data_IF_335690552210
#
_entry.id   IF_335690552210
#
_cell.length_a   1.000
_cell.length_b   1.000
_cell.length_c   1.000
_cell.angle_alpha   90.00
_cell.angle_beta   90.00
_cell.angle_gamma   90.00
#
_symmetry.space_group_name_H-M   'P 1'
#
loop_
_entity.id
_entity.type
_entity.pdbx_description
1 polymer ?
#
# COMPACT_ATOMS: atom_id res chain seq x y z
N UNK A 1 -7.18 30.61 38.12
CA UNK A 1 -7.25 29.46 38.87
C UNK A 1 -8.72 28.78 38.22
N UNK A 2 -9.79 29.15 38.79
CA UNK A 2 -11.20 28.62 38.41
C UNK A 2 -11.31 28.54 36.92
N UNK A 3 -11.22 30.02 35.91
CA UNK A 3 -11.20 29.81 35.10
C UNK A 3 -10.27 28.89 33.80
N UNK A 4 -9.40 28.48 34.38
CA UNK A 4 -8.89 27.38 33.79
C UNK A 4 -8.68 26.23 33.82
N UNK A 5 -9.30 25.59 35.15
CA UNK A 5 -10.38 24.02 35.20
C UNK A 5 -11.22 24.36 34.42
N UNK A 6 -11.79 25.39 34.58
CA UNK A 6 -13.37 25.02 33.79
C UNK A 6 -12.94 24.94 32.17
N UNK A 7 -12.05 25.74 31.23
CA UNK A 7 -11.55 25.62 30.41
C UNK A 7 -10.92 23.91 29.59
N UNK A 8 -10.08 23.96 30.99
CA UNK A 8 -9.37 22.54 30.60
C UNK A 8 -10.38 21.25 30.53
N UNK A 9 -12.02 21.65 31.12
CA UNK A 9 -12.48 20.32 31.54
C UNK A 9 -13.78 20.32 30.84
N UNK A 10 -13.63 21.71 30.13
CA UNK A 10 -14.53 21.62 28.90
C UNK A 10 -14.00 21.27 27.61
N UNK A 11 -12.68 21.53 27.14
CA UNK A 11 -11.76 20.96 26.17
C UNK A 11 -11.73 19.71 26.43
N UNK A 12 -11.82 19.02 27.41
CA UNK A 12 -11.44 17.41 27.91
C UNK A 12 -12.15 17.34 28.88
N UNK A 13 -13.52 16.78 28.70
CA UNK A 13 -14.42 16.41 30.13
C UNK A 13 -13.62 14.80 30.80
N UNK A 14 -13.18 13.82 29.82
CA UNK A 14 -12.72 13.02 30.44
C UNK A 14 -11.70 12.78 30.92
N UNK A 15 -10.48 13.59 31.53
CA UNK A 15 -9.47 13.74 32.17
C UNK A 15 -9.65 13.29 33.46
N UNK A 16 -9.15 12.54 34.40
CA UNK A 16 -9.20 12.12 35.64
C UNK A 16 -9.09 13.40 36.65
N UNK A 17 -9.43 12.83 38.12
CA UNK A 17 -9.28 13.88 39.05
C UNK A 17 -7.52 13.93 39.11
N UNK A 18 -7.04 13.00 38.75
CA UNK A 18 -5.52 13.35 39.22
C UNK A 18 -4.72 14.10 38.08
N UNK A 19 -5.13 13.73 36.74
CA UNK A 19 -4.74 14.85 35.58
C UNK A 19 -5.07 16.15 35.75
N UNK A 20 -5.86 16.59 36.33
CA UNK A 20 -6.42 18.13 36.80
C UNK A 20 -5.55 18.38 37.71
N UNK A 21 -5.19 17.78 38.56
CA UNK A 21 -4.56 18.00 39.93
C UNK A 21 -2.62 18.47 39.34
N UNK A 22 -2.42 17.39 38.34
CA UNK A 22 -1.20 17.20 38.11
C UNK A 22 -1.42 18.90 36.79
N UNK A 23 -1.82 19.13 36.40
CA UNK A 23 -2.22 20.26 35.05
C UNK A 23 -2.68 21.62 36.21
N UNK A 24 -2.95 21.66 37.05
CA UNK A 24 -3.27 22.67 38.29
C UNK A 24 -1.82 22.67 38.68
N UNK A 25 -1.43 21.88 39.53
CA UNK A 25 -0.04 22.00 40.05
C UNK A 25 1.78 22.16 38.93
N UNK A 26 1.13 22.15 37.85
CA UNK A 26 2.47 21.87 36.85
C UNK A 26 2.17 24.04 36.39
N UNK A 27 1.00 24.28 36.22
CA UNK A 27 0.56 25.77 35.63
C UNK A 27 0.55 26.76 37.00
N UNK A 28 0.42 26.60 37.92
CA UNK A 28 0.51 27.56 39.37
C UNK A 28 0.73 26.85 40.37
N UNK A 29 2.05 25.98 40.76
CA UNK A 29 2.67 25.66 41.58
C UNK A 29 2.07 24.76 42.50
N UNK A 30 0.47 24.36 42.94
CA UNK A 30 -0.34 24.44 43.59
C UNK A 30 -1.02 23.41 43.76
N UNK A 31 -0.76 22.43 45.13
CA UNK A 31 -1.43 21.29 45.07
C UNK A 31 -2.70 20.94 45.29
N UNK A 32 -3.48 20.51 44.97
CA UNK A 32 -5.42 20.50 45.40
C UNK A 32 -5.63 19.10 45.88
N UNK A 33 -6.38 19.18 46.57
CA UNK A 33 -7.09 17.51 47.20
C UNK A 33 -7.98 16.91 45.36
N UNK A 34 -7.90 15.79 45.76
CA UNK A 34 -9.11 14.69 45.14
C UNK A 34 -10.39 15.88 45.02
N UNK A 35 -10.85 15.68 46.38
CA UNK A 35 -12.37 15.76 46.80
C UNK A 35 -12.46 17.50 46.46
N UNK A 36 -12.03 18.59 46.52
CA UNK A 36 -11.69 19.78 46.16
C UNK A 36 -12.03 19.73 44.38
N UNK A 37 -11.47 19.01 43.81
CA UNK A 37 -11.10 19.01 42.09
C UNK A 37 -12.60 18.39 42.04
N UNK A 38 -13.59 17.11 42.81
CA UNK A 38 -14.27 16.38 42.53
C UNK A 38 -15.86 17.24 42.86
N UNK A 39 -15.84 17.89 43.71
CA UNK A 39 -16.81 19.33 44.49
C UNK A 39 -16.65 20.23 43.17
N UNK A 40 -15.63 21.21 42.90
CA UNK A 40 -15.54 21.79 41.94
C UNK A 40 -16.36 21.10 40.13
N UNK A 41 -16.27 20.32 40.42
CA UNK A 41 -16.75 19.51 39.09
C UNK A 41 -17.87 19.52 38.80
N UNK A 42 -18.64 18.93 40.32
CA UNK A 42 -20.44 19.09 40.50
C UNK A 42 -20.66 20.42 40.74
N UNK A 43 -20.41 21.61 40.99
CA UNK A 43 -20.50 22.72 41.11
C UNK A 43 -20.88 23.50 39.88
N UNK A 44 -19.97 23.11 38.69
CA UNK A 44 -19.92 23.57 37.64
C UNK A 44 -20.20 22.92 36.20
N UNK A 45 -21.03 21.85 36.54
CA UNK A 45 -21.48 20.83 35.42
C UNK A 45 -20.49 20.14 34.37
N UNK A 46 -19.47 20.19 35.29
CA UNK A 46 -18.46 19.33 34.74
C UNK A 46 -17.78 17.91 34.88
N UNK A 47 -19.30 17.37 34.92
CA UNK A 47 -19.35 15.90 34.96
C UNK A 47 -18.17 14.75 34.71
N UNK A 48 -17.03 14.24 34.95
CA UNK A 48 -16.89 12.95 34.58
C UNK A 48 -17.24 12.53 33.19
N UNK A 49 -16.75 12.34 32.06
CA UNK A 49 -17.56 11.61 30.47
C UNK A 49 -16.24 10.50 30.36
N UNK A 50 -17.20 9.68 30.50
CA UNK A 50 -16.63 8.19 29.64
C UNK A 50 -15.97 8.90 28.79
N UNK A 51 -14.35 8.61 28.23
CA UNK A 51 -14.36 8.55 26.88
C UNK A 51 -14.52 7.73 26.13
N UNK A 52 -15.06 7.77 24.97
CA UNK A 52 -15.08 7.20 23.97
C UNK A 52 -13.96 6.30 23.58
N UNK A 53 -14.20 5.07 23.91
CA UNK A 53 -12.93 4.26 23.68
C UNK A 53 -13.07 4.14 21.93
N UNK A 54 -12.19 4.57 21.71
CA UNK A 54 -11.83 4.32 20.00
C UNK A 54 -10.85 3.42 20.67
N UNK A 55 -10.85 1.92 20.45
CA UNK A 55 -9.78 1.12 21.08
C UNK A 55 -9.64 1.32 19.50
N UNK A 56 -8.32 2.38 19.29
CA UNK A 56 -6.29 2.31 18.69
C UNK A 56 -5.88 1.06 19.36
N UNK A 57 -6.26 -0.02 18.65
CA UNK A 57 -5.18 -1.27 19.08
C UNK A 57 -3.91 -0.74 18.81
N UNK A 58 -3.41 -0.37 19.51
CA UNK A 58 -1.74 -0.13 19.36
C UNK A 58 -1.34 -1.85 19.75
N UNK A 59 -1.57 -2.22 18.30
CA UNK A 59 -0.55 -3.64 17.83
C UNK A 59 0.57 -3.52 18.14
N UNK A 60 1.98 -4.36 17.98
CA UNK A 60 3.31 -4.46 18.51
C UNK A 60 3.70 -3.86 16.77
N UNK A 61 3.20 -2.82 16.51
CA UNK A 61 4.39 -2.21 15.45
C UNK A 61 4.22 -0.50 15.53
N UNK A 62 5.18 0.13 16.42
CA UNK A 62 4.95 1.54 16.15
C UNK A 62 5.60 1.90 15.25
N UNK A 63 6.95 1.04 15.17
CA UNK A 63 7.41 1.74 13.83
C UNK A 63 7.04 1.27 12.39
N UNK A 64 6.08 0.36 12.42
CA UNK A 64 5.13 0.12 11.12
C UNK A 64 4.14 1.93 11.27
N UNK A 65 4.10 1.84 12.12
CA UNK A 65 2.97 3.26 11.71
C UNK A 65 3.88 4.77 11.96
N UNK A 66 5.08 4.86 12.72
CA UNK A 66 5.73 5.91 11.59
C UNK A 66 6.48 5.44 10.43
N UNK A 67 6.33 4.27 9.83
CA UNK A 67 6.90 4.46 7.77
C UNK A 67 5.71 4.84 7.58
N UNK A 68 4.57 4.48 7.68
CA UNK A 68 3.28 4.29 7.24
C UNK A 68 3.29 6.04 7.44
N UNK A 69 2.86 6.91 8.87
CA UNK A 69 2.69 8.30 8.87
C UNK A 69 3.92 9.23 8.28
N UNK A 70 5.23 8.69 8.13
CA UNK A 70 5.91 8.87 7.25
C UNK A 70 5.54 9.40 5.71
N UNK A 71 5.30 8.01 5.29
CA UNK A 71 5.19 7.96 3.75
C UNK A 71 3.58 8.69 3.32
N UNK A 72 2.83 8.76 3.97
CA UNK A 72 1.39 9.77 4.23
C UNK A 72 1.84 10.84 4.30
N UNK A 73 2.50 11.48 5.11
CA UNK A 73 2.76 12.94 5.83
C UNK A 73 3.95 13.36 4.88
N UNK A 74 4.69 12.59 4.04
CA UNK A 74 5.78 13.26 2.90
C UNK A 74 5.09 13.68 1.58
N UNK A 75 3.56 13.06 1.17
CA UNK A 75 2.88 12.72 0.02
C UNK A 75 2.97 11.68 -0.78
N UNK A 76 4.28 11.21 -0.62
CA UNK A 76 4.74 10.21 -1.00
C UNK A 76 3.57 9.35 -1.99
N UNK A 77 2.81 8.51 -1.02
CA UNK A 77 1.51 7.91 -1.32
C UNK A 77 0.39 8.08 -2.34
N UNK A 78 0.59 9.74 -2.23
CA UNK A 78 -0.77 10.51 -2.86
C UNK A 78 -0.03 10.78 -4.31
N UNK A 79 1.65 11.05 -5.03
CA UNK A 79 1.99 10.96 -5.82
C UNK A 79 1.91 9.59 -6.52
N UNK A 80 2.14 8.80 -5.75
CA UNK A 80 1.60 6.79 -6.84
C UNK A 80 0.58 6.94 -6.98
N UNK A 81 -0.46 7.47 -5.99
CA UNK A 81 -1.62 7.09 -6.55
C UNK A 81 -2.27 7.89 -7.47
N UNK A 82 -2.25 9.07 -7.84
CA UNK A 82 -1.99 9.99 -8.73
C UNK A 82 -1.49 9.50 -10.18
N UNK A 83 -0.36 9.06 -10.32
CA UNK A 83 0.15 9.02 -11.13
C UNK A 83 -0.47 7.61 -11.63
N UNK A 84 -0.61 6.62 -10.88
CA UNK A 84 -1.67 5.53 -11.10
C UNK A 84 -2.92 6.31 -11.88
N UNK A 85 -3.67 6.86 -11.26
CA UNK A 85 -4.70 7.19 -11.47
C UNK A 85 -5.00 7.97 -13.09
N UNK A 86 -3.88 9.10 -13.01
CA UNK A 86 -3.72 9.39 -14.59
C UNK A 86 -2.91 8.50 -15.68
N UNK A 87 -2.93 7.72 -15.55
CA UNK A 87 -2.38 6.57 -16.34
C UNK A 87 -3.75 5.86 -16.68
N UNK A 88 -4.59 5.56 -15.70
CA UNK A 88 -6.05 5.37 -15.66
C UNK A 88 -6.96 6.02 -16.73
N UNK A 89 -6.81 7.44 -16.30
CA UNK A 89 -7.66 8.31 -17.34
C UNK A 89 -7.23 8.32 -18.21
N UNK A 90 -5.73 8.95 -18.79
CA UNK A 90 -5.17 8.97 -20.37
C UNK A 90 -5.64 7.30 -20.96
N UNK A 91 -5.48 5.89 -20.77
CA UNK A 91 -6.19 4.99 -20.97
C UNK A 91 -7.87 4.89 -21.43
N UNK A 92 -8.61 5.36 -20.65
CA UNK A 92 -9.81 6.05 -21.00
C UNK A 92 -9.89 6.37 -21.71
N UNK A 93 -9.21 7.84 -22.07
CA UNK A 93 -9.45 8.64 -22.65
C UNK A 93 -8.95 8.78 -24.27
N UNK A 94 -7.60 7.93 -24.37
CA UNK A 94 -7.24 6.98 -25.98
C UNK A 94 -8.18 6.47 -26.24
N UNK A 95 -9.54 6.10 -26.10
CA UNK A 95 -10.62 4.93 -26.42
C UNK A 95 -9.84 3.34 -26.12
N UNK A 96 -8.81 3.50 -26.07
CA UNK A 96 -8.30 1.80 -25.70
C UNK A 96 -9.16 0.84 -24.72
N UNK A 97 -9.43 1.81 -23.90
CA UNK A 97 -10.38 1.16 -22.55
C UNK A 97 -11.84 0.87 -24.08
N UNK A 98 -12.47 1.28 -24.33
CA UNK A 98 -13.75 1.43 -24.62
C UNK A 98 -13.34 -0.04 -26.01
N UNK A 99 -12.53 0.51 -26.78
CA UNK A 99 -11.70 -0.81 -27.57
C UNK A 99 -12.18 -1.96 -27.44
N UNK A 100 -10.95 -2.39 -25.84
CA UNK A 100 -11.16 -3.39 -25.42
C UNK A 100 -12.25 -4.07 -24.48
N UNK A 101 -13.50 -3.20 -24.60
CA UNK A 101 -14.55 -3.28 -23.94
C UNK A 101 -15.76 -4.60 -24.41
N UNK A 102 -15.23 -4.27 -26.19
CA UNK A 102 -15.41 -5.05 -27.11
C UNK A 102 -14.73 -6.63 -27.50
N UNK A 103 -14.28 -6.72 -26.57
CA UNK A 103 -13.20 -8.08 -26.20
C UNK A 103 -13.97 -9.17 -26.09
N UNK A 104 -14.39 -10.34 -26.34
CA UNK A 104 -14.71 -11.57 -25.76
C UNK A 104 -14.22 -11.66 -24.46
N UNK A 105 -14.84 -12.73 -23.56
CA UNK A 105 -14.65 -13.08 -22.47
C UNK A 105 -14.07 -14.51 -22.76
N UNK A 106 -12.74 -14.78 -22.35
CA UNK A 106 -11.13 -15.36 -22.20
C UNK A 106 -12.12 -17.27 -21.83
N UNK A 107 -12.32 -17.64 -22.35
CA UNK A 107 -13.10 -19.35 -22.66
C UNK A 107 -14.00 -19.58 -21.48
N UNK A 108 -14.94 -18.79 -21.57
CA UNK A 108 -16.08 -19.01 -20.59
C UNK A 108 -16.26 -20.18 -20.15
N UNK A 109 -16.86 -20.96 -21.29
CA UNK A 109 -16.86 -22.65 -21.16
C UNK A 109 -16.28 -23.98 -20.56
N UNK A 110 -14.64 -23.33 -20.95
CA UNK A 110 -13.70 -24.22 -20.50
C UNK A 110 -13.26 -23.58 -18.72
N UNK A 111 -14.03 -22.35 -18.07
CA UNK A 111 -14.12 -22.06 -16.89
C UNK A 111 -14.96 -22.31 -15.68
N UNK A 112 -14.99 -23.52 -15.30
CA UNK A 112 -15.67 -24.23 -14.57
C UNK A 112 -16.47 -23.20 -13.23
N UNK A 113 -17.16 -22.26 -13.72
CA UNK A 113 -17.65 -21.16 -12.46
C UNK A 113 -16.87 -20.76 -11.48
N UNK A 114 -15.74 -19.93 -12.16
CA UNK A 114 -14.44 -19.44 -11.50
C UNK A 114 -13.47 -20.37 -10.92
N UNK A 115 -13.40 -21.60 -11.40
CA UNK A 115 -12.11 -23.28 -11.46
C UNK A 115 -11.50 -23.02 -12.49
N UNK A 116 -10.22 -22.80 -12.67
CA UNK A 116 -9.92 -23.11 -14.22
C UNK A 116 -9.67 -24.52 -14.11
N UNK A 117 -10.25 -25.38 -15.23
CA UNK A 117 -10.12 -26.55 -15.41
C UNK A 117 -8.38 -26.91 -15.76
N UNK A 118 -8.08 -28.35 -15.53
CA UNK A 118 -7.41 -28.62 -16.32
C UNK A 118 -6.91 -29.24 -18.01
N UNK A 119 -7.99 -29.06 -18.33
CA UNK A 119 -8.38 -28.65 -20.07
C UNK A 119 -8.15 -27.54 -20.00
N UNK A 120 -8.28 -26.70 -19.41
CA UNK A 120 -8.02 -24.73 -20.07
C UNK A 120 -6.94 -24.75 -19.75
N UNK A 121 -6.05 -24.98 -18.54
CA UNK A 121 -4.59 -24.46 -18.88
C UNK A 121 -3.65 -25.36 -19.69
N UNK A 122 -4.24 -26.41 -20.85
CA UNK A 122 -3.41 -27.51 -21.33
C UNK A 122 -4.06 -26.72 -22.71
N UNK A 123 -4.88 -25.99 -23.09
CA UNK A 123 -5.24 -25.06 -24.07
C UNK A 123 -3.60 -24.72 -24.80
N UNK A 124 -4.09 -24.65 -26.21
CA UNK A 124 -2.97 -24.03 -26.81
C UNK A 124 -2.55 -22.21 -26.52
N UNK A 125 -3.83 -22.11 -26.55
CA UNK A 125 -4.36 -20.57 -26.46
C UNK A 125 -3.49 -20.17 -25.32
N UNK A 126 -3.46 -20.91 -23.98
CA UNK A 126 -3.44 -20.49 -22.61
C UNK A 126 -2.00 -20.34 -22.91
N UNK A 127 -1.58 -22.29 -23.26
CA UNK A 127 0.16 -22.66 -22.98
C UNK A 127 1.14 -21.49 -23.80
N UNK A 128 0.80 -21.18 -25.15
CA UNK A 128 1.22 -20.06 -26.08
C UNK A 128 1.33 -18.54 -25.14
N UNK A 129 0.01 -18.32 -24.67
CA UNK A 129 0.18 -16.99 -24.19
C UNK A 129 0.68 -17.02 -22.93
N UNK A 130 1.01 -17.81 -22.38
CA UNK A 130 1.91 -17.98 -20.74
C UNK A 130 3.28 -16.81 -21.54
N UNK A 131 3.76 -17.11 -21.90
CA UNK A 131 5.36 -16.87 -22.83
C UNK A 131 5.48 -15.55 -23.53
N UNK A 132 4.20 -15.26 -24.07
CA UNK A 132 3.90 -14.10 -24.44
C UNK A 132 4.66 -12.30 -23.84
N UNK A 133 5.07 -11.82 -24.49
CA UNK A 133 5.56 -10.13 -23.99
C UNK A 133 4.59 -9.74 -23.66
N UNK A 134 4.76 -8.58 -22.89
CA UNK A 134 3.33 -8.44 -22.18
C UNK A 134 2.69 -7.15 -22.97
N UNK A 135 3.43 -6.63 -24.31
CA UNK A 135 2.74 -6.00 -25.28
C UNK A 135 1.93 -6.83 -26.01
N UNK A 136 2.20 -8.00 -26.33
CA UNK A 136 1.42 -8.87 -27.36
C UNK A 136 0.43 -9.23 -26.09
N UNK A 137 0.16 -9.24 -24.90
CA UNK A 137 -1.14 -9.25 -23.66
C UNK A 137 -2.14 -8.51 -23.58
N UNK A 138 -1.26 -7.46 -23.82
CA UNK A 138 -2.13 -6.39 -23.61
C UNK A 138 -2.86 -5.87 -24.88
N UNK A 139 -3.05 -5.96 -26.09
CA UNK A 139 -3.88 -6.12 -27.30
C UNK A 139 -4.76 -7.02 -27.10
N UNK A 140 -4.82 -7.89 -26.08
CA UNK A 140 -5.93 -8.80 -25.88
C UNK A 140 -6.34 -8.50 -24.86
N UNK A 141 -6.25 -7.73 -23.93
CA UNK A 141 -6.68 -7.69 -22.69
C UNK A 141 -7.73 -6.58 -23.01
N UNK A 142 -9.02 -7.27 -21.36
CA UNK A 142 -10.32 -6.75 -21.64
C UNK A 142 -10.35 -6.03 -20.43
N UNK A 143 -9.88 -4.33 -20.26
CA UNK A 143 -9.67 -3.91 -19.30
C UNK A 143 -10.76 -3.30 -18.70
N UNK A 144 -12.33 -3.26 -19.17
CA UNK A 144 -13.61 -2.93 -18.99
C UNK A 144 -13.58 -4.31 -17.88
N UNK A 145 -12.78 -5.58 -17.76
CA UNK A 145 -13.20 -6.28 -16.77
C UNK A 145 -12.01 -6.65 -15.51
N UNK A 146 -11.32 -5.56 -15.71
CA UNK A 146 -10.06 -4.97 -14.99
C UNK A 146 -10.35 -4.21 -13.58
N UNK A 147 -10.42 -5.02 -12.04
CA UNK A 147 -10.95 -3.73 -10.92
C UNK A 147 -10.08 -2.42 -11.21
N UNK A 148 -8.89 -2.14 -11.11
CA UNK A 148 -8.34 -1.21 -11.28
C UNK A 148 -8.74 -0.12 -12.19
N UNK A 149 -9.46 -0.21 -13.22
CA UNK A 149 -10.90 0.70 -13.70
C UNK A 149 -11.74 1.22 -13.05
N UNK A 150 -12.07 0.83 -12.33
CA UNK A 150 -13.54 0.98 -11.33
C UNK A 150 -13.12 1.20 -9.95
N UNK A 151 -12.04 1.36 -9.59
CA UNK A 151 -11.49 1.73 -8.34
C UNK A 151 -11.43 3.10 -8.05
N UNK A 152 -12.02 3.89 -6.92
CA UNK A 152 -11.72 5.10 -6.62
C UNK A 152 -10.01 5.42 -5.98
N UNK A 153 -9.71 6.81 -6.68
CA UNK A 153 -8.44 7.24 -6.14
C UNK A 153 -8.35 6.97 -4.20
N UNK A 154 -9.09 7.08 -4.04
CA UNK A 154 -8.93 6.50 -2.22
C UNK A 154 -9.02 4.78 -2.33
N UNK A 155 -9.66 4.16 -2.85
CA UNK A 155 -9.05 2.65 -3.37
C UNK A 155 -7.62 2.02 -3.49
N UNK A 156 -7.24 2.88 -4.57
CA UNK A 156 -5.32 3.01 -5.31
C UNK A 156 -4.51 2.94 -4.35
N UNK A 157 -4.71 4.59 -3.07
CA UNK A 157 -4.10 4.69 -2.30
C UNK A 157 -4.38 3.87 -0.93
N UNK A 158 -5.41 3.47 -0.74
CA UNK A 158 -5.30 1.64 0.16
C UNK A 158 -4.28 0.53 -0.05
N UNK A 159 -4.37 0.19 -1.33
CA UNK A 159 -3.91 -0.72 -2.22
C UNK A 159 -1.85 -0.22 -1.86
N UNK A 160 -1.97 0.71 -2.47
CA UNK A 160 -0.59 1.13 -2.24
C UNK A 160 0.26 1.44 -1.00
N UNK A 161 -0.39 1.82 0.27
CA UNK A 161 -0.15 1.77 1.46
C UNK A 161 -0.12 0.21 2.18
N UNK A 162 -1.50 -0.82 1.36
CA UNK A 162 -0.83 -1.92 1.52
C UNK A 162 0.33 -3.04 0.86
N UNK A 163 0.53 -2.87 -0.27
CA UNK A 163 1.94 -2.60 -0.88
C UNK A 163 2.84 -2.02 -0.08
N UNK A 164 3.14 -0.94 0.58
CA UNK A 164 3.85 -0.91 1.19
C UNK A 164 4.46 -1.23 2.50
N UNK A 165 3.51 -1.49 2.73
CA UNK A 165 3.61 -2.28 4.21
C UNK A 165 3.79 -3.66 4.34
N UNK A 166 3.72 -4.34 3.15
CA UNK A 166 3.90 -5.94 2.85
C UNK A 166 5.54 -6.62 3.10
N UNK A 167 6.39 -5.53 3.70
CA UNK A 167 7.67 -5.64 4.18
C UNK A 167 7.77 -5.95 5.60
N UNK A 168 6.81 -5.09 6.40
CA UNK A 168 6.58 -5.00 7.68
C UNK A 168 5.88 -6.74 8.21
N UNK A 169 4.50 -6.61 7.07
CA UNK A 169 3.58 -7.91 7.31
C UNK A 169 4.25 -9.38 7.05
N UNK A 170 5.27 -9.26 5.96
CA UNK A 170 5.46 -10.22 5.32
C UNK A 170 6.94 -10.68 6.53
N UNK A 171 7.84 -10.40 7.33
CA UNK A 171 8.93 -9.81 7.71
C UNK A 171 10.08 -10.13 6.86
N UNK A 172 10.12 -9.20 5.24
CA UNK A 172 10.72 -8.95 4.51
C UNK A 172 10.89 -10.53 3.73
N UNK A 173 9.60 -10.80 3.38
CA UNK A 173 9.51 -11.73 2.22
C UNK A 173 9.64 -13.19 3.21
N UNK A 174 9.86 -13.38 4.65
CA UNK A 174 9.75 -14.55 5.47
C UNK A 174 8.61 -15.49 5.26
N UNK A 175 7.22 -14.88 5.50
CA UNK A 175 5.95 -15.15 5.25
C UNK A 175 5.60 -15.24 3.53
N UNK A 176 5.03 -15.69 3.19
CA UNK A 176 4.78 -16.69 2.10
C UNK A 176 3.76 -15.83 1.37
N UNK A 177 2.33 -15.34 1.96
CA UNK A 177 1.73 -14.96 2.04
C UNK A 177 1.19 -13.84 3.18
N UNK A 178 -0.03 -13.09 3.11
CA UNK A 178 -0.23 -12.04 3.76
C UNK A 178 -1.79 -12.90 4.44
N UNK A 179 -1.98 -13.75 4.13
CA UNK A 179 -3.43 -14.77 4.38
C UNK A 179 -3.00 -15.62 6.24
N UNK A 180 -2.38 -14.90 6.71
CA UNK A 180 -1.97 -14.92 8.36
C UNK A 180 -2.54 -14.41 9.44
N UNK A 181 -1.81 -14.29 10.67
CA UNK A 181 -2.37 -13.58 11.41
C UNK A 181 -1.60 -11.78 11.32
N UNK A 182 -0.41 -11.98 11.12
CA UNK A 182 0.54 -11.13 10.97
C UNK A 182 0.15 -10.06 9.73
N UNK A 183 -0.47 -10.52 8.96
CA UNK A 183 -1.27 -10.31 7.59
C UNK A 183 -2.25 -9.05 8.42
N UNK A 184 -3.16 -9.55 9.46
CA UNK A 184 -4.41 -9.00 9.99
C UNK A 184 -4.17 -6.59 10.17
N UNK A 185 -2.62 -7.13 10.52
CA UNK A 185 -1.87 -5.69 10.34
C UNK A 185 -2.35 -5.19 9.51
N UNK A 186 -2.32 -5.58 8.51
CA UNK A 186 -3.29 -4.13 7.07
C UNK A 186 -4.21 -3.65 7.33
N UNK A 187 -5.06 -3.81 8.02
CA UNK A 187 -6.43 -3.50 8.60
C UNK A 187 -5.90 -1.63 9.45
N UNK A 188 -4.82 -2.44 10.03
CA UNK A 188 -4.46 -0.73 11.21
C UNK A 188 -3.77 -0.32 10.12
N UNK A 189 -2.74 -0.49 9.16
CA UNK A 189 -1.91 -0.11 8.48
C UNK A 189 -2.26 0.81 7.54
N UNK A 190 -3.79 0.31 6.48
CA UNK A 190 -4.15 0.44 5.17
C UNK A 190 -5.46 0.92 5.33
N UNK A 191 -6.33 0.73 6.85
CA UNK A 191 -7.81 0.57 6.59
C UNK A 191 -8.50 -0.58 6.19
N UNK A 192 -7.57 -1.73 5.53
CA UNK A 192 -8.58 -2.75 5.09
C UNK A 192 -7.79 -4.09 5.47
N UNK A 193 -8.33 -5.16 5.56
CA UNK A 193 -7.65 -6.37 5.77
C UNK A 193 -7.48 -7.40 4.81
N UNK A 194 -6.70 -6.97 3.79
CA UNK A 194 -6.32 -7.53 2.20
C UNK A 194 -6.07 -8.62 1.98
N UNK A 195 -6.39 -9.78 1.67
CA UNK A 195 -6.29 -10.96 1.33
C UNK A 195 -5.06 -10.82 0.15
N UNK A 196 -4.26 -11.62 -0.26
CA UNK A 196 -3.05 -11.67 -0.78
C UNK A 196 -3.84 -11.94 -2.46
N UNK A 197 -4.22 -12.52 -2.54
CA UNK A 197 -5.22 -12.81 -3.82
C UNK A 197 -5.62 -11.33 -4.14
N UNK A 198 -6.14 -10.48 -3.49
CA UNK A 198 -6.29 -8.79 -4.02
C UNK A 198 -5.14 -7.68 -4.29
N UNK A 199 -4.50 -8.21 -3.64
CA UNK A 199 -2.80 -7.79 -3.85
C UNK A 199 -2.46 -8.14 -5.05
N UNK A 200 -2.12 -9.68 -5.39
CA UNK A 200 -1.60 -9.73 -6.38
C UNK A 200 -2.62 -9.47 -7.70
N UNK A 201 -3.57 -9.79 -7.49
CA UNK A 201 -4.78 -9.04 -8.72
C UNK A 201 -4.46 -7.25 -9.13
N UNK A 202 -3.96 -6.80 -7.80
CA UNK A 202 -3.75 -4.99 -7.88
C UNK A 202 -2.70 -5.03 -8.93
N UNK A 203 -1.41 -5.52 -8.38
CA UNK A 203 -0.33 -5.83 -9.21
C UNK A 203 -0.25 -6.27 -10.57
N UNK A 204 -0.66 -7.44 -10.73
CA UNK A 204 -0.91 -7.73 -11.89
C UNK A 204 -1.56 -7.09 -12.88
N UNK A 205 -3.13 -6.21 -12.47
CA UNK A 205 -3.10 -4.94 -13.21
C UNK A 205 -2.77 -3.65 -13.65
N UNK A 206 -2.18 -3.41 -12.49
CA UNK A 206 -1.23 -2.33 -12.74
C UNK A 206 0.14 -2.90 -13.93
N UNK A 207 0.74 -3.55 -14.22
CA UNK A 207 1.47 -4.25 -15.03
C UNK A 207 0.70 -3.96 -16.95
N UNK A 208 -0.49 -4.27 -17.06
CA UNK A 208 -1.26 -3.81 -17.86
C UNK A 208 -1.43 -2.60 -18.48
N UNK A 209 -1.47 -1.23 -16.87
CA UNK A 209 -1.18 -0.17 -17.70
C UNK A 209 0.38 0.42 -18.20
N UNK A 210 1.44 -0.23 -18.14
CA UNK A 210 2.80 -0.18 -18.62
C UNK A 210 3.29 0.88 -17.29
N UNK A 211 2.63 1.39 -16.33
CA UNK A 211 3.21 2.26 -15.43
C UNK A 211 4.34 2.56 -14.68
N UNK A 212 5.23 1.34 -14.96
CA UNK A 212 6.75 1.64 -14.48
C UNK A 212 7.24 2.36 -14.61
N UNK A 213 7.14 3.32 -15.60
CA UNK A 213 7.79 4.36 -16.08
C UNK A 213 7.45 5.77 -15.55
N UNK A 214 6.56 6.12 -15.67
CA UNK A 214 5.49 6.68 -14.96
C UNK A 214 5.60 6.68 -13.40
N UNK A 215 5.46 5.57 -12.87
CA UNK A 215 6.06 5.46 -11.22
C UNK A 215 7.63 5.80 -11.03
N UNK A 216 8.71 5.84 -11.58
CA UNK A 216 9.84 5.94 -11.48
C UNK A 216 9.64 7.11 -12.08
N UNK A 217 9.25 8.07 -13.12
CA UNK A 217 9.32 9.27 -13.27
C UNK A 217 8.38 10.14 -11.90
N UNK A 218 7.56 9.97 -11.43
CA UNK A 218 6.92 10.54 -10.44
C UNK A 218 7.65 10.52 -8.96
N UNK A 219 8.06 9.48 -8.53
CA UNK A 219 8.60 8.81 -7.53
C UNK A 219 9.95 9.60 -7.69
N UNK A 220 11.18 9.95 -8.72
CA UNK A 220 12.39 10.64 -8.81
C UNK A 220 11.97 11.79 -8.83
N UNK A 221 11.00 12.53 -9.36
CA UNK A 221 10.63 14.06 -8.97
C UNK A 221 9.71 14.53 -7.78
N UNK A 222 9.36 13.60 -6.95
CA UNK A 222 8.48 13.69 -5.99
C UNK A 222 9.84 13.92 -4.81
N UNK A 223 10.49 13.08 -5.04
CA UNK A 223 11.99 13.19 -4.29
C UNK A 223 12.51 14.43 -4.20
N UNK A 224 13.09 14.52 -6.01
CA UNK A 224 13.70 15.70 -6.15
C UNK A 224 13.09 16.69 -5.63
N UNK A 225 11.57 17.52 -5.70
CA UNK A 225 10.81 18.38 -5.35
C UNK A 225 10.90 18.29 -3.91
N UNK A 226 10.32 16.88 -3.43
CA UNK A 226 10.31 17.09 -1.44
C UNK A 226 11.65 17.58 -0.96
N UNK A 227 12.67 17.08 -1.21
CA UNK A 227 14.43 17.52 -1.12
C UNK A 227 15.17 19.42 -1.37
N UNK A 228 14.53 19.57 -1.79
CA UNK A 228 14.32 20.90 -2.66
C UNK A 228 14.16 21.89 -2.22
N UNK A 229 12.36 21.86 -1.95
CA UNK A 229 11.97 22.75 -1.14
C UNK A 229 12.32 22.84 0.70
N UNK A 230 13.34 22.13 0.76
CA UNK A 230 13.62 21.94 2.17
C UNK A 230 14.90 22.24 2.44
N UNK A 231 16.07 22.14 1.20
CA UNK A 231 17.43 21.97 1.93
C UNK A 231 18.00 23.52 1.08
N UNK A 232 16.94 23.78 0.20
CA UNK A 232 17.61 25.33 -0.71
C UNK A 232 18.59 25.33 -1.35
N UNK A 233 19.55 24.33 -1.35
CA UNK A 233 20.70 24.20 -2.52
C UNK A 233 20.08 22.90 -3.37
N UNK A 234 21.22 22.74 -4.27
CA UNK A 234 21.20 21.64 -5.41
C UNK A 234 21.70 20.34 -4.55
N UNK A 235 20.60 20.17 -4.43
CA UNK A 235 20.86 18.17 -3.68
C UNK A 235 21.28 17.59 -4.75
N UNK A 236 22.36 16.74 -4.77
CA UNK A 236 23.22 15.92 -4.98
C UNK A 236 21.80 14.54 -4.85
N UNK A 237 21.51 14.14 -5.77
CA UNK A 237 20.33 12.65 -5.66
C UNK A 237 21.31 11.78 -6.52
N UNK A 238 21.61 10.62 -5.31
CA UNK A 238 22.33 9.45 -5.62
C UNK A 238 20.99 8.10 -6.34
N UNK A 239 21.16 8.47 -7.35
CA UNK A 239 19.35 7.07 -7.57
C UNK A 239 20.11 5.81 -7.90
N UNK A 240 20.35 4.90 -6.47
CA UNK A 240 19.97 3.53 -6.53
C UNK A 240 19.48 2.75 -7.40
N UNK A 241 19.88 2.26 -8.50
CA UNK A 241 18.93 1.53 -9.75
C UNK A 241 18.45 -0.33 -8.58
N UNK A 242 17.27 -0.36 -7.93
CA UNK A 242 17.79 -1.53 -7.13
C UNK A 242 17.41 -2.37 -8.23
N UNK A 243 17.89 -3.38 -9.00
CA UNK A 243 17.86 -4.50 -9.99
C UNK A 243 16.76 -5.74 -8.79
N UNK A 244 15.44 -5.54 -9.37
CA UNK A 244 14.65 -6.71 -8.67
C UNK A 244 14.70 -8.22 -9.35
N UNK A 245 16.08 -7.95 -10.26
CA UNK A 245 16.13 -9.38 -10.90
C UNK A 245 16.84 -10.34 -9.91
N UNK A 246 16.39 -11.14 -9.22
CA UNK A 246 16.76 -12.22 -8.41
C UNK A 246 18.13 -12.94 -8.67
N UNK A 247 18.96 -11.89 -8.09
CA UNK A 247 20.09 -12.65 -8.97
C UNK A 247 20.38 -14.28 -8.99
N UNK A 248 20.69 -14.87 -10.03
CA UNK A 248 20.62 -16.27 -9.93
C UNK A 248 22.17 -16.69 -8.59
N UNK A 249 21.83 -17.04 -7.79
CA UNK A 249 22.72 -17.26 -6.17
C UNK A 249 23.60 -18.26 -6.76
N UNK A 250 24.17 -18.52 -7.45
CA UNK A 250 25.25 -19.81 -7.34
C UNK A 250 25.02 -20.57 -6.22
N UNK A 251 24.26 -21.23 -5.74
CA UNK A 251 24.41 -22.39 -4.68
C UNK A 251 24.61 -23.27 -5.09
N UNK A 252 25.64 -24.22 -4.14
CA UNK A 252 25.68 -25.81 -3.88
C UNK A 252 24.57 -26.66 -4.00
N UNK A 253 23.54 -25.98 -3.16
CA UNK A 253 22.52 -26.49 -2.64
C UNK A 253 21.20 -26.69 -3.58
N UNK A 254 20.07 -27.52 -3.70
CA UNK A 254 18.93 -27.52 -5.32
C UNK A 254 18.50 -25.92 -4.61
N UNK A 255 18.42 -24.99 -5.47
CA UNK A 255 17.60 -24.05 -5.10
C UNK A 255 15.95 -23.79 -6.08
N UNK A 256 14.90 -23.49 -5.91
CA UNK A 256 13.94 -23.40 -6.71
C UNK A 256 13.64 -22.33 -8.01
N UNK A 257 13.97 -22.87 -8.66
CA UNK A 257 13.72 -21.64 -10.03
C UNK A 257 12.75 -21.28 -9.99
N UNK A 258 12.51 -20.02 -9.12
CA UNK A 258 10.99 -19.48 -10.17
C UNK A 258 11.29 -18.67 -11.44
N UNK A 259 10.17 -19.03 -11.93
CA UNK A 259 10.27 -18.16 -13.60
C UNK A 259 10.03 -16.87 -13.66
N UNK A 260 11.66 -16.22 -14.02
CA UNK A 260 12.00 -15.14 -14.52
C UNK A 260 13.23 -15.54 -15.46
N UNK A 261 13.04 -15.24 -16.75
CA UNK A 261 14.02 -14.45 -17.70
C UNK A 261 12.97 -13.44 -18.10
N UNK A 262 13.66 -12.13 -18.06
CA UNK A 262 13.39 -10.98 -18.57
C UNK A 262 12.53 -10.85 -20.14
N UNK A 263 13.33 -12.11 -20.92
CA UNK A 263 13.12 -12.17 -22.04
C UNK A 263 11.46 -13.45 -22.33
N UNK A 264 10.91 -12.59 -22.78
CA UNK A 264 10.08 -13.43 -23.06
C UNK A 264 10.36 -14.10 -24.69
N UNK A 265 10.52 -15.82 -24.62
CA UNK A 265 11.33 -16.56 -25.67
C UNK A 265 12.77 -16.28 -25.34
N UNK A 266 13.70 -17.26 -24.91
CA UNK A 266 15.26 -17.47 -24.66
C UNK A 266 15.49 -16.77 -25.95
N UNK A 267 16.21 -16.09 -26.68
CA UNK A 267 16.55 -15.73 -27.52
C UNK A 267 17.90 -17.11 -27.88
N UNK A 268 17.73 -18.09 -28.84
CA UNK A 268 18.23 -18.92 -29.52
C UNK A 268 19.49 -18.43 -30.01
N UNK A 269 20.12 -17.55 -29.88
CA UNK A 269 21.37 -16.64 -30.20
C UNK A 269 22.70 -16.48 -29.45
N UNK A 270 22.45 -17.54 -27.97
CA UNK A 270 23.03 -16.99 -26.91
C UNK A 270 23.72 -18.88 -27.27
N UNK A 271 23.36 -19.89 -27.88
CA UNK A 271 23.65 -21.03 -28.03
C UNK A 271 24.72 -21.48 -29.51
N UNK A 272 25.09 -20.09 -29.49
CA UNK A 272 26.58 -20.19 -30.56
C UNK A 272 27.48 -19.74 -30.36
N UNK A 273 28.40 -20.04 -29.13
CA UNK A 273 29.49 -19.57 -29.11
C UNK A 273 30.04 -20.19 -27.85
N UNK A 274 30.00 -21.22 -27.44
CA UNK A 274 30.97 -22.03 -26.33
C UNK A 274 30.92 -23.52 -26.34
N UNK A 275 31.32 -23.98 -28.07
CA UNK A 275 32.11 -24.89 -28.33
C UNK A 275 32.87 -24.72 -29.50
N UNK A 276 34.30 -24.50 -29.00
CA UNK A 276 35.62 -24.67 -29.66
C UNK A 276 36.39 -24.29 -28.88
#
# INVERSE_FOLDING_TARGET
MKNFVIGLLEHNRSMSTTDVRNAIENRFGITISDTTIKNFRRENDLSWVRPAINHISTGESGAAEILIALALGTGLIDAIADSITHCIEDKKESGVFENSARLEKDHTDLRSKGKFTSEYNKSPSVTESRFKSLDEKIGNKRFAAMDIFSLSKHSILRRILALFSLPLVTANGRARSIDNPSGNALKYLCGVNYKASTIDKHIRELKYLRISNDLIEATARFWIDFWSSRNGSDNIFACYYIDGNTKALWSSKPCHKGKVTMQGKGDELLRAGFYS
#
